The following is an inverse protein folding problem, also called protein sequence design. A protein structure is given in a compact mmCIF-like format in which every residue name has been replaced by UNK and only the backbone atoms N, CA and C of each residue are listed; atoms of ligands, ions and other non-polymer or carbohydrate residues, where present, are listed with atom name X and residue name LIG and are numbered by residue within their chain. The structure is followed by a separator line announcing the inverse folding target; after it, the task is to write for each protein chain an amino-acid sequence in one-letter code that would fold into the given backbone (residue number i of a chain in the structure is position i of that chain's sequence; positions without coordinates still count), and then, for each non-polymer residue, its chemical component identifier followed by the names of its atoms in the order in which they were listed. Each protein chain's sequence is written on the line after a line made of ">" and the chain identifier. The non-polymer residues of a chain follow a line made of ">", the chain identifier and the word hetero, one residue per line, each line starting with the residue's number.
data_IF_335428099026
#
_entry.id   IF_335428099026
#
_cell.length_a   1.000
_cell.length_b   1.000
_cell.length_c   1.000
_cell.angle_alpha   90.00
_cell.angle_beta   90.00
_cell.angle_gamma   90.00
#
_symmetry.space_group_name_H-M   'P 1'
#
loop_
_entity.id
_entity.type
_entity.pdbx_description
1 polymer ?
#
# COMPACT_ATOMS: atom_id res chain seq x y z
N UNK A 1 -25.07 24.28 26.71
CA UNK A 1 -24.04 23.30 26.83
C UNK A 1 -24.71 22.31 25.54
N UNK A 2 -23.82 22.81 24.30
CA UNK A 2 -23.93 21.76 23.47
C UNK A 2 -23.06 21.12 22.70
N UNK A 3 -23.26 19.77 22.77
CA UNK A 3 -22.10 18.43 22.79
C UNK A 3 -21.84 18.88 21.02
N UNK A 4 -20.46 18.88 21.01
CA UNK A 4 -19.54 18.61 19.48
C UNK A 4 -19.65 17.72 19.22
N UNK A 5 -20.47 16.95 17.98
CA UNK A 5 -20.00 15.66 17.49
C UNK A 5 -19.05 15.71 16.54
N UNK A 6 -18.09 15.32 17.21
CA UNK A 6 -17.00 15.21 16.08
C UNK A 6 -16.96 14.07 14.89
N UNK A 7 -17.45 14.71 13.75
CA UNK A 7 -17.86 13.90 12.51
C UNK A 7 -16.25 13.19 12.36
N UNK A 8 -16.30 11.99 12.50
CA UNK A 8 -15.56 10.94 12.20
C UNK A 8 -14.97 10.85 10.86
N UNK A 9 -14.07 11.51 10.50
CA UNK A 9 -13.46 11.61 9.28
C UNK A 9 -13.11 10.32 8.62
N UNK A 10 -14.20 9.25 7.76
CA UNK A 10 -13.88 8.46 7.87
C UNK A 10 -13.12 7.96 6.05
N UNK A 11 -11.71 7.87 6.34
CA UNK A 11 -11.31 7.81 4.89
C UNK A 11 -11.51 6.31 4.62
N UNK A 12 -12.22 6.38 3.26
CA UNK A 12 -12.99 5.25 2.30
C UNK A 12 -11.03 5.31 1.56
N UNK A 13 -10.79 4.08 2.00
CA UNK A 13 -9.99 3.90 0.87
C UNK A 13 -9.67 3.32 0.14
N UNK A 14 -10.67 2.42 -0.24
CA UNK A 14 -11.46 2.23 -1.80
C UNK A 14 -12.66 2.59 -2.22
N UNK A 15 -12.64 3.17 -3.23
CA UNK A 15 -13.75 3.78 -3.91
C UNK A 15 -13.78 3.12 -5.15
N UNK A 16 -15.30 1.78 -5.30
CA UNK A 16 -15.23 1.36 -6.47
C UNK A 16 -15.37 2.21 -7.51
N UNK A 17 -14.41 1.57 -8.63
CA UNK A 17 -14.13 1.95 -9.46
C UNK A 17 -15.21 1.62 -10.74
N UNK A 18 -15.47 2.04 -11.48
CA UNK A 18 -16.30 2.10 -13.02
C UNK A 18 -15.51 1.73 -13.61
N UNK A 19 -14.07 1.99 -13.61
CA UNK A 19 -13.47 1.42 -14.91
C UNK A 19 -12.96 0.14 -15.29
N UNK A 20 -12.55 -0.21 -16.40
CA UNK A 20 -12.46 -1.29 -16.46
C UNK A 20 -11.14 -2.21 -15.97
N UNK A 21 -11.19 -3.55 -15.40
CA UNK A 21 -9.96 -4.19 -14.73
C UNK A 21 -8.27 -3.44 -15.46
N UNK A 22 -8.51 -3.95 -16.54
CA UNK A 22 -7.39 -3.66 -17.58
C UNK A 22 -6.74 -2.14 -17.28
N UNK A 23 -7.29 -1.07 -16.97
CA UNK A 23 -7.28 0.50 -16.83
C UNK A 23 -6.71 0.35 -15.19
N UNK A 24 -7.57 -0.25 -14.40
CA UNK A 24 -7.02 -0.50 -12.66
C UNK A 24 -5.27 -0.80 -13.03
N UNK A 25 -5.19 -2.11 -13.44
CA UNK A 25 -4.41 -2.98 -13.15
C UNK A 25 -3.44 -2.15 -14.31
N UNK A 26 -3.53 -1.19 -14.87
CA UNK A 26 -2.30 -0.30 -15.31
C UNK A 26 -2.09 0.75 -14.52
N UNK A 27 -2.90 1.56 -14.09
CA UNK A 27 -2.67 2.17 -13.01
C UNK A 27 -1.87 1.55 -12.21
N UNK A 28 -1.94 0.57 -11.28
CA UNK A 28 -1.44 -0.13 -10.25
C UNK A 28 -0.05 -0.28 -10.69
N UNK A 29 0.62 -0.87 -12.06
CA UNK A 29 1.39 -1.10 -12.68
C UNK A 29 2.61 0.29 -12.10
N UNK A 30 1.75 0.95 -12.94
CA UNK A 30 2.59 2.82 -12.81
C UNK A 30 3.20 3.21 -11.48
N UNK A 31 2.03 2.92 -10.40
CA UNK A 31 2.22 3.35 -9.03
C UNK A 31 3.27 2.06 -8.30
N UNK A 32 3.31 1.10 -8.99
CA UNK A 32 4.58 0.12 -8.44
C UNK A 32 6.31 0.46 -9.03
N UNK A 33 5.79 0.86 -10.48
CA UNK A 33 6.70 1.27 -10.78
C UNK A 33 7.60 3.14 -10.56
N UNK A 34 6.69 3.50 -9.97
CA UNK A 34 7.01 4.74 -9.42
C UNK A 34 7.90 4.29 -7.84
N UNK A 35 6.92 4.35 -7.11
CA UNK A 35 7.48 3.54 -5.74
C UNK A 35 9.14 2.89 -5.98
N UNK A 36 9.10 1.93 -7.17
CA UNK A 36 10.42 1.46 -7.50
C UNK A 36 11.36 2.24 -7.52
N UNK A 37 11.58 3.14 -8.14
CA UNK A 37 12.39 4.24 -8.88
C UNK A 37 12.52 5.61 -8.42
N UNK A 38 11.52 6.17 -7.37
CA UNK A 38 11.78 7.13 -6.83
C UNK A 38 13.31 7.04 -5.57
N UNK A 39 14.16 7.97 -5.94
CA UNK A 39 14.90 8.40 -5.06
C UNK A 39 14.75 8.51 -3.84
N UNK A 40 15.54 7.83 -3.04
CA UNK A 40 15.51 7.35 -1.30
C UNK A 40 14.33 6.65 -0.95
N UNK A 41 13.70 5.91 -1.96
CA UNK A 41 12.66 4.47 -1.44
C UNK A 41 13.74 3.10 -0.71
N UNK A 42 13.17 2.78 -0.04
CA UNK A 42 14.15 2.18 1.16
C UNK A 42 13.27 0.59 1.31
N UNK A 43 14.47 -0.13 0.37
CA UNK A 43 14.02 -1.78 0.83
C UNK A 43 14.48 -1.83 1.78
N UNK A 44 13.59 -3.16 2.75
CA UNK A 44 14.24 -3.48 3.82
C UNK A 44 13.13 -4.95 4.54
N UNK A 45 13.65 -5.68 4.87
CA UNK A 45 13.19 -7.34 5.47
C UNK A 45 12.15 -6.76 6.54
N UNK A 46 11.03 -6.97 6.78
CA UNK A 46 9.91 -6.88 7.72
C UNK A 46 9.81 -8.38 7.50
N UNK A 47 8.96 -8.67 9.48
CA UNK A 47 8.26 -9.40 9.82
C UNK A 47 6.83 -8.65 10.11
N UNK A 48 6.03 -9.27 9.23
CA UNK A 48 4.28 -8.44 9.71
C UNK A 48 3.71 -9.64 10.34
N UNK A 49 2.51 -9.61 10.50
CA UNK A 49 0.91 -10.27 10.73
C UNK A 49 0.12 -10.05 9.81
N UNK A 50 -0.03 -11.23 9.16
CA UNK A 50 -1.00 -11.47 8.28
C UNK A 50 -1.77 -12.64 8.61
N UNK A 51 -3.45 -12.35 8.52
CA UNK A 51 -4.18 -13.57 9.26
C UNK A 51 -3.98 -14.25 10.13
N UNK A 52 -3.72 -13.42 11.49
CA UNK A 52 -3.04 -14.24 12.75
C UNK A 52 -1.95 -15.00 12.29
N UNK A 53 -1.06 -15.04 11.08
CA UNK A 53 0.24 -15.65 10.71
C UNK A 53 1.37 -14.58 11.01
N UNK A 54 2.42 -14.89 11.67
CA UNK A 54 3.77 -14.11 10.99
C UNK A 54 4.23 -14.57 9.66
N UNK A 55 4.63 -13.50 8.95
CA UNK A 55 5.14 -13.52 7.61
C UNK A 55 6.35 -12.85 7.37
N UNK A 56 7.53 -13.40 6.54
CA UNK A 56 8.75 -12.28 6.36
C UNK A 56 8.36 -12.11 4.95
N UNK A 57 8.27 -10.34 4.84
CA UNK A 57 8.11 -9.81 3.57
C UNK A 57 9.33 -8.62 3.11
N UNK A 58 9.39 -8.54 1.73
CA UNK A 58 10.51 -7.18 1.50
C UNK A 58 9.26 -6.09 1.07
N UNK A 59 9.50 -5.24 2.27
CA UNK A 59 8.88 -3.93 2.25
C UNK A 59 9.94 -2.89 1.13
N UNK A 60 8.92 -2.08 0.39
CA UNK A 60 9.61 -1.26 -0.05
C UNK A 60 9.08 -0.14 0.08
N UNK A 61 9.47 1.15 0.37
CA UNK A 61 8.86 2.47 1.27
C UNK A 61 9.26 3.87 0.64
N UNK A 62 8.50 4.21 0.14
CA UNK A 62 9.12 5.62 -0.81
C UNK A 62 9.16 6.73 -0.12
N UNK A 63 9.68 8.36 -0.09
CA UNK A 63 9.86 8.84 0.96
C UNK A 63 8.66 9.44 1.33
N UNK A 64 7.70 9.65 0.47
CA UNK A 64 6.03 10.00 0.54
C UNK A 64 5.54 8.97 1.41
N UNK A 65 5.79 8.11 1.99
CA UNK A 65 5.48 7.28 2.96
C UNK A 65 4.63 6.65 2.19
N UNK A 66 4.17 6.02 0.98
CA UNK A 66 3.75 4.93 0.21
C UNK A 66 4.66 3.60 0.11
N UNK A 67 4.08 2.32 0.56
CA UNK A 67 4.86 1.08 0.53
C UNK A 67 4.07 0.17 -0.45
N UNK A 68 4.83 -0.23 -0.90
CA UNK A 68 4.86 -2.09 -1.49
C UNK A 68 5.35 -2.95 -0.85
N UNK A 69 4.58 -4.46 -0.63
CA UNK A 69 5.28 -5.52 -0.43
C UNK A 69 5.03 -6.64 -1.17
N UNK A 70 6.25 -7.15 -0.98
CA UNK A 70 6.68 -8.41 -1.38
C UNK A 70 6.73 -9.58 -0.65
N UNK A 71 6.93 -10.71 -1.26
CA UNK A 71 7.25 -12.14 -0.63
C UNK A 71 8.41 -12.01 -0.09
N UNK A 72 8.99 -12.97 0.91
CA UNK A 72 10.59 -13.34 1.18
C UNK A 72 11.72 -13.02 0.05
N UNK A 73 11.23 -13.95 -1.23
CA UNK A 73 11.80 -13.37 -2.23
C UNK A 73 11.88 -12.55 -3.34
N UNK A 74 11.24 -11.40 -3.25
CA UNK A 74 11.02 -10.24 -3.72
C UNK A 74 10.09 -10.39 -5.33
N UNK A 75 9.78 -11.47 -5.42
CA UNK A 75 9.32 -11.84 -6.88
C UNK A 75 7.88 -11.61 -7.17
N UNK A 76 6.87 -11.76 -5.98
CA UNK A 76 5.45 -11.38 -6.19
C UNK A 76 4.84 -10.02 -5.23
N UNK A 77 4.15 -9.11 -5.45
CA UNK A 77 3.47 -8.09 -4.85
C UNK A 77 2.43 -8.96 -3.95
N UNK A 78 2.30 -8.89 -3.05
CA UNK A 78 1.21 -9.60 -1.78
C UNK A 78 0.66 -8.15 -1.28
N UNK A 79 1.13 -6.94 -1.58
CA UNK A 79 0.06 -5.54 -1.33
C UNK A 79 0.60 -4.50 -1.40
N UNK A 80 -0.49 -3.65 -1.89
CA UNK A 80 -0.20 -1.98 -1.14
C UNK A 80 -0.12 -1.60 0.47
N UNK A 81 0.68 -0.73 0.58
CA UNK A 81 0.12 -0.44 1.77
C UNK A 81 0.29 1.36 1.76
N UNK A 82 -0.77 1.89 1.85
CA UNK A 82 -1.17 3.39 1.65
C UNK A 82 -0.59 4.00 3.17
N UNK A 83 -0.23 5.42 3.76
CA UNK A 83 0.58 6.07 4.43
C UNK A 83 -0.71 5.63 5.58
#
# INVERSE_FOLDING_TARGET
>A
MSVEHYKNMVVVVYTYTGQKAFTVNKEAQHIIDDILTIPGTKIEIRIIKENKQRIKVIEATAPDGRALRFNEVGTKLIGFREP
#
